data_IF_981174043743
#
_entry.id   IF_981174043743
#
_cell.length_a   1.000
_cell.length_b   1.000
_cell.length_c   1.000
_cell.angle_alpha   90.00
_cell.angle_beta   90.00
_cell.angle_gamma   90.00
#
_symmetry.space_group_name_H-M   'P 1'
#
loop_
_entity.id
_entity.type
_entity.pdbx_description
1 polymer ?
#
# COMPACT_ATOMS: atom_id res chain seq x y z
N UNK A 1 -14.03 -11.11 -26.97
CA UNK A 1 -12.36 -11.28 -26.51
C UNK A 1 -12.03 -9.83 -25.87
N UNK A 2 -11.41 -10.29 -24.94
CA UNK A 2 -10.80 -9.43 -23.53
C UNK A 2 -9.77 -8.88 -24.58
N UNK A 3 -9.09 -7.59 -24.58
CA UNK A 3 -8.32 -6.57 -24.85
C UNK A 3 -6.94 -7.83 -24.54
N UNK A 4 -5.88 -7.41 -25.42
CA UNK A 4 -4.53 -8.19 -24.77
C UNK A 4 -3.39 -7.22 -25.02
N UNK A 5 -2.19 -6.98 -24.26
CA UNK A 5 -1.45 -6.15 -24.91
C UNK A 5 -0.11 -7.13 -25.48
N UNK A 6 0.34 -6.60 -26.09
CA UNK A 6 1.32 -7.03 -27.42
C UNK A 6 2.55 -6.25 -26.43
N UNK A 7 3.52 -6.93 -26.04
CA UNK A 7 4.77 -5.99 -25.09
C UNK A 7 5.61 -5.50 -26.00
N UNK A 8 5.81 -5.83 -27.28
CA UNK A 8 6.38 -5.45 -28.83
C UNK A 8 6.09 -4.13 -29.06
N UNK A 9 4.63 -3.94 -28.82
CA UNK A 9 3.74 -3.00 -29.26
C UNK A 9 3.62 -1.97 -28.63
N UNK A 10 4.01 -2.08 -27.02
CA UNK A 10 3.88 -0.75 -26.07
C UNK A 10 4.90 0.19 -26.21
N UNK A 11 4.66 1.47 -26.43
CA UNK A 11 5.51 2.42 -26.82
C UNK A 11 6.12 2.94 -25.78
N UNK A 12 4.90 3.24 -24.45
CA UNK A 12 4.66 4.32 -23.12
C UNK A 12 4.69 3.24 -22.04
N UNK A 13 4.52 3.50 -20.67
CA UNK A 13 4.10 2.98 -19.99
C UNK A 13 2.99 3.66 -19.24
N UNK A 14 2.56 4.88 -19.58
CA UNK A 14 1.21 5.59 -19.14
C UNK A 14 1.07 5.14 -17.61
N UNK A 15 0.03 5.98 -17.22
CA UNK A 15 -0.47 6.45 -16.52
C UNK A 15 -1.24 6.33 -15.52
N UNK A 16 -2.65 5.62 -16.83
CA UNK A 16 -3.66 5.19 -16.24
C UNK A 16 -3.58 4.00 -14.93
N UNK A 17 -4.74 3.79 -14.22
CA UNK A 17 -5.00 2.60 -13.37
C UNK A 17 -6.56 2.64 -12.89
N UNK A 18 -6.56 1.40 -12.22
CA UNK A 18 -7.58 1.34 -11.40
C UNK A 18 -7.10 0.77 -9.61
N UNK A 19 -8.07 1.73 -8.81
CA UNK A 19 -7.74 1.47 -7.92
C UNK A 19 -8.68 2.62 -6.95
N UNK A 20 -8.08 2.55 -5.23
CA UNK A 20 -8.60 3.12 -4.57
C UNK A 20 -8.41 4.31 -4.45
N UNK A 21 -9.22 5.93 -4.01
CA UNK A 21 -8.41 6.80 -3.54
C UNK A 21 -8.52 7.04 -2.40
N UNK A 22 -7.40 7.45 -1.79
CA UNK A 22 -7.18 7.96 -0.49
C UNK A 22 -7.26 9.53 -0.54
N UNK A 23 -6.94 10.02 -1.07
CA UNK A 23 -6.72 11.38 -1.40
C UNK A 23 -7.87 12.26 -0.74
N UNK A 24 -7.52 13.49 -0.71
CA UNK A 24 -8.24 14.53 0.39
C UNK A 24 -8.54 15.32 -0.77
N UNK A 25 -9.51 15.95 -1.47
CA UNK A 25 -9.90 17.12 -2.66
C UNK A 25 -9.30 18.23 -1.93
N UNK A 26 -8.67 19.21 -2.93
CA UNK A 26 -7.94 20.03 -2.52
C UNK A 26 -7.43 21.07 -3.79
N UNK A 27 -7.86 22.29 -3.88
CA UNK A 27 -6.68 22.55 -5.11
C UNK A 27 -5.60 22.82 -4.78
N UNK A 28 -4.92 22.68 -3.25
CA UNK A 28 -3.56 23.26 -3.00
C UNK A 28 -3.47 22.16 -1.72
N UNK A 29 -2.52 21.50 -1.55
CA UNK A 29 -1.82 20.57 -0.21
C UNK A 29 -2.51 21.43 0.92
N UNK A 30 -3.42 20.66 1.77
CA UNK A 30 -4.03 21.66 2.93
C UNK A 30 -4.79 20.38 3.63
N UNK A 31 -4.38 20.22 5.06
CA UNK A 31 -4.51 19.00 5.82
C UNK A 31 -6.09 19.11 5.97
N UNK A 32 -6.76 20.03 6.71
CA UNK A 32 -8.30 20.84 6.15
C UNK A 32 -9.37 20.42 4.95
N UNK A 33 -8.48 19.75 4.13
CA UNK A 33 -9.15 19.09 2.79
C UNK A 33 -10.34 18.20 2.61
N UNK A 34 -11.26 18.35 1.69
CA UNK A 34 -12.49 17.79 1.78
C UNK A 34 -11.91 16.58 1.52
N UNK A 35 -12.18 15.53 2.20
CA UNK A 35 -11.73 14.15 2.09
C UNK A 35 -12.73 13.13 1.11
N UNK A 36 -12.07 12.05 -0.05
CA UNK A 36 -12.57 10.97 -0.32
C UNK A 36 -12.80 9.96 0.13
N UNK A 37 -12.38 10.09 1.42
CA UNK A 37 -12.25 8.85 2.75
C UNK A 37 -11.79 9.64 4.15
N UNK A 38 -12.80 9.15 4.56
CA UNK A 38 -12.65 10.08 6.13
C UNK A 38 -12.34 8.79 7.47
N UNK A 39 -11.80 7.92 6.89
CA UNK A 39 -11.74 6.25 8.08
C UNK A 39 -10.03 6.90 8.31
N UNK A 40 -9.65 6.93 7.55
CA UNK A 40 -7.74 6.98 8.32
C UNK A 40 -7.43 8.86 7.91
N UNK A 41 -7.04 8.83 8.81
CA UNK A 41 -6.37 10.64 8.74
C UNK A 41 -4.82 10.69 8.57
N UNK A 42 -4.40 10.39 7.49
CA UNK A 42 -3.37 10.24 6.56
C UNK A 42 -2.20 11.08 7.16
N UNK A 43 -2.92 12.52 7.77
CA UNK A 43 -1.58 13.24 8.27
C UNK A 43 -0.67 12.52 9.71
N UNK A 44 -1.83 11.44 10.52
CA UNK A 44 -1.20 11.08 11.68
C UNK A 44 0.24 10.57 11.25
N UNK A 45 0.50 10.21 10.09
CA UNK A 45 1.91 9.34 9.83
C UNK A 45 2.50 10.58 8.81
N UNK A 46 2.92 11.80 8.84
CA UNK A 46 3.21 12.61 8.48
C UNK A 46 4.42 13.51 9.17
N UNK A 47 5.48 13.62 9.16
CA UNK A 47 5.90 14.24 9.49
C UNK A 47 6.33 15.62 8.61
N UNK A 48 5.61 16.31 9.19
CA UNK A 48 4.93 17.60 7.73
C UNK A 48 5.82 18.64 8.83
N UNK A 49 6.59 18.57 10.26
CA UNK A 49 7.56 19.91 10.21
C UNK A 49 8.76 19.52 9.92
N UNK A 50 9.07 18.18 9.30
CA UNK A 50 9.92 18.06 8.79
C UNK A 50 11.18 17.61 10.01
N UNK A 51 10.72 17.43 11.11
CA UNK A 51 11.26 17.46 12.23
C UNK A 51 12.85 16.00 12.42
N UNK A 52 11.98 15.06 11.51
CA UNK A 52 12.76 13.72 11.33
C UNK A 52 13.13 13.37 10.38
N UNK A 53 12.50 13.54 9.36
CA UNK A 53 12.76 13.50 7.41
C UNK A 53 13.51 14.93 7.41
N UNK A 54 14.76 14.53 6.46
CA UNK A 54 15.68 15.98 6.01
C UNK A 54 15.87 16.43 4.84
N UNK A 55 15.02 15.39 3.81
CA UNK A 55 14.77 15.95 1.90
C UNK A 55 13.59 14.32 1.73
N UNK A 56 13.35 14.77 0.36
CA UNK A 56 12.60 13.73 -0.01
C UNK A 56 12.88 14.68 -1.91
N UNK A 57 12.23 13.97 -3.00
CA UNK A 57 11.81 14.50 -3.92
C UNK A 57 11.24 15.81 -3.89
N UNK A 58 10.87 16.18 -4.87
CA UNK A 58 10.16 17.56 -5.46
C UNK A 58 8.48 17.80 -5.12
N UNK A 59 8.06 15.97 -5.33
CA UNK A 59 6.50 15.84 -4.47
C UNK A 59 6.42 15.93 -3.35
N UNK A 60 7.37 16.06 -2.72
CA UNK A 60 6.65 16.18 -0.94
C UNK A 60 5.91 15.28 -0.60
N UNK A 61 5.19 15.11 0.21
CA UNK A 61 3.96 14.72 0.74
C UNK A 61 2.85 14.56 -0.18
N UNK A 62 3.08 12.90 -0.53
CA UNK A 62 1.73 12.28 -1.34
C UNK A 62 0.18 12.72 -0.74
N UNK A 63 0.12 12.21 0.22
CA UNK A 63 -1.18 11.75 1.64
C UNK A 63 -1.27 13.04 2.27
N UNK A 64 -2.38 13.02 2.99
CA UNK A 64 -3.07 13.57 4.26
C UNK A 64 -3.33 15.15 3.68
N UNK A 65 -3.77 15.64 2.64
CA UNK A 65 -4.12 17.08 1.72
C UNK A 65 -2.58 16.98 0.90
N UNK A 66 -1.49 16.38 0.98
CA UNK A 66 -0.64 17.00 0.17
C UNK A 66 0.59 17.80 0.86
N UNK A 67 1.26 18.55 0.14
CA UNK A 67 2.49 19.51 0.23
C UNK A 67 1.79 20.95 0.18
N UNK A 68 1.62 21.54 1.06
CA UNK A 68 1.24 22.86 1.10
C UNK A 68 1.68 24.15 0.79
N UNK A 69 2.91 23.91 0.75
CA UNK A 69 4.01 24.83 -0.06
C UNK A 69 4.53 25.60 0.91
N UNK A 70 5.27 26.72 0.05
CA UNK A 70 5.76 28.12 1.46
C UNK A 70 4.20 29.02 1.57
N UNK A 71 4.52 29.74 2.86
CA UNK A 71 5.37 29.76 3.70
C UNK A 71 6.00 28.97 4.57
N UNK A 72 4.28 27.45 4.55
CA UNK A 72 4.77 26.97 5.89
C UNK A 72 5.31 25.51 5.01
N UNK A 73 6.17 25.20 4.47
CA UNK A 73 6.92 24.59 3.96
C UNK A 73 8.28 25.08 2.72
N UNK A 74 9.36 25.05 2.82
CA UNK A 74 10.46 25.12 2.03
C UNK A 74 10.42 24.81 0.34
N UNK A 75 8.92 23.26 0.07
CA UNK A 75 9.12 22.71 -0.83
C UNK A 75 7.39 23.16 -1.84
N UNK A 76 7.45 23.35 -2.91
CA UNK A 76 6.63 23.50 -4.05
C UNK A 76 5.40 22.84 -3.63
N UNK A 77 3.99 23.32 -3.21
CA UNK A 77 2.95 22.84 -3.45
C UNK A 77 2.73 21.69 -4.04
N UNK A 78 2.02 20.87 -3.27
CA UNK A 78 2.06 19.52 -4.19
C UNK A 78 0.14 19.18 -4.00
N UNK A 79 -0.15 18.14 -4.75
CA UNK A 79 -1.75 17.96 -4.53
C UNK A 79 -1.64 16.35 -3.38
N UNK A 80 -2.97 16.57 -3.23
CA UNK A 80 -2.94 14.88 -2.46
C UNK A 80 -3.49 14.15 -3.14
N UNK A 81 -2.38 13.59 -3.81
CA UNK A 81 -2.56 12.13 -4.66
C UNK A 81 -2.32 10.79 -3.97
N UNK A 82 -3.14 10.26 -3.05
CA UNK A 82 -3.01 9.27 -2.18
C UNK A 82 -4.07 8.61 -3.16
N UNK A 83 -3.81 7.09 -3.06
CA UNK A 83 -4.40 6.09 -4.02
C UNK A 83 -3.49 4.44 -3.68
N UNK A 84 -4.54 3.75 -3.40
CA UNK A 84 -4.25 1.88 -3.71
C UNK A 84 -4.45 2.03 -5.08
N UNK A 85 -3.14 1.72 -5.71
CA UNK A 85 -3.30 1.32 -7.28
C UNK A 85 -3.73 -0.43 -7.36
N UNK A 86 -4.38 -1.14 -7.93
CA UNK A 86 -5.06 -2.30 -7.70
C UNK A 86 -4.65 -3.21 -9.41
N UNK A 87 -4.70 -2.21 -10.74
CA UNK A 87 -4.64 -2.50 -11.65
C UNK A 87 -3.92 -1.17 -12.33
N UNK A 88 -2.40 -1.63 -12.79
CA UNK A 88 -2.20 -0.78 -13.79
C UNK A 88 -2.21 -0.34 -15.04
N UNK A 89 -3.61 0.04 -16.04
CA UNK A 89 -3.46 0.09 -17.31
C UNK A 89 -2.67 0.66 -18.31
N UNK A 90 -1.86 2.16 -17.85
CA UNK A 90 -0.67 2.33 -18.97
C UNK A 90 -1.15 3.29 -19.39
N UNK A 91 -1.87 3.47 -20.40
CA UNK A 91 -2.29 4.38 -21.55
C UNK A 91 -3.81 3.75 -22.35
N UNK A 92 -4.46 4.46 -22.34
CA UNK A 92 -5.70 4.43 -23.71
C UNK A 92 -5.84 4.60 -24.42
N UNK A 93 -4.70 4.98 -25.17
CA UNK A 93 -4.02 4.40 -26.51
C UNK A 93 -3.81 3.14 -26.83
N UNK A 94 -4.62 1.89 -28.20
CA UNK A 94 -4.26 1.02 -28.47
C UNK A 94 -3.07 0.71 -29.04
N UNK A 95 -2.87 2.06 -30.14
CA UNK A 95 -1.56 1.95 -30.90
C UNK A 95 -0.41 2.39 -30.31
N UNK A 96 -0.82 2.41 -29.12
CA UNK A 96 0.56 2.22 -27.54
C UNK A 96 0.75 1.07 -26.91
N UNK A 97 -0.08 0.15 -27.41
CA UNK A 97 -0.22 -0.93 -26.31
C UNK A 97 -1.33 -0.84 -24.88
N UNK A 98 -1.98 0.10 -25.47
CA UNK A 98 -3.06 0.79 -24.58
C UNK A 98 -4.43 -0.21 -24.28
N UNK A 99 -5.24 0.26 -23.61
CA UNK A 99 -7.38 -0.42 -23.68
C UNK A 99 -7.84 0.98 -23.82
N UNK A 100 -8.93 0.81 -24.49
CA UNK A 100 -9.62 2.61 -24.95
C UNK A 100 -10.23 2.22 -23.15
N UNK A 101 -10.80 3.59 -23.15
CA UNK A 101 -11.20 4.01 -21.48
C UNK A 101 -12.96 3.77 -21.79
N UNK A 102 -13.21 3.58 -22.99
CA UNK A 102 -14.84 3.03 -22.80
C UNK A 102 -14.69 1.44 -22.92
N UNK A 103 -14.24 0.57 -23.26
CA UNK A 103 -13.48 -0.71 -23.42
C UNK A 103 -13.56 -0.95 -22.23
N UNK A 104 -12.74 -0.16 -21.24
CA UNK A 104 -13.16 -0.44 -19.51
C UNK A 104 -14.12 -0.45 -19.32
N UNK A 105 -14.44 0.83 -19.50
CA UNK A 105 -15.93 1.64 -18.60
C UNK A 105 -16.68 0.37 -18.85
N UNK A 106 -17.18 -0.57 -20.21
CA UNK A 106 -17.77 -0.88 -20.35
C UNK A 106 -17.75 -2.58 -19.87
N UNK A 107 -16.06 -2.87 -19.54
CA UNK A 107 -15.87 -4.10 -18.92
C UNK A 107 -16.20 -4.31 -17.38
N UNK A 108 -16.08 -2.93 -16.50
CA UNK A 108 -16.28 -2.92 -15.30
C UNK A 108 -17.80 -2.66 -15.10
N UNK A 109 -19.05 -2.21 -15.81
CA UNK A 109 -19.93 -1.75 -15.60
C UNK A 109 -20.82 -3.04 -15.96
N UNK A 110 -19.84 -4.59 -16.89
CA UNK A 110 -20.60 -5.18 -16.81
C UNK A 110 -21.06 -6.55 -16.31
N UNK A 111 -20.80 -6.09 -15.35
CA UNK A 111 -21.24 -7.16 -13.94
C UNK A 111 -20.34 -8.33 -14.16
N UNK A 112 -19.25 -8.91 -14.88
CA UNK A 112 -18.53 -9.68 -14.94
C UNK A 112 -17.75 -9.55 -14.15
N UNK A 113 -17.24 -8.35 -13.29
CA UNK A 113 -15.76 -7.78 -11.98
C UNK A 113 -16.82 -7.60 -11.13
N UNK A 114 -16.71 -8.63 -9.89
CA UNK A 114 -17.31 -8.48 -9.05
C UNK A 114 -16.93 -7.71 -7.91
N UNK A 115 -16.97 -6.12 -8.23
CA UNK A 115 -17.09 -5.18 -6.55
C UNK A 115 -17.61 -5.50 -5.19
N UNK A 116 -16.70 -5.89 -4.44
CA UNK A 116 -17.31 -6.05 -3.43
C UNK A 116 -17.60 -4.40 -2.44
N UNK A 117 -18.44 -4.88 -0.97
CA UNK A 117 -18.31 -3.87 -0.49
C UNK A 117 -16.41 -3.61 -0.08
N UNK A 118 -16.18 -2.69 -0.31
CA UNK A 118 -14.35 -2.62 0.16
C UNK A 118 -14.10 -1.86 1.50
N UNK A 119 -13.84 -2.48 2.52
CA UNK A 119 -13.35 -3.00 3.66
C UNK A 119 -11.66 -2.54 3.62
N UNK A 120 -11.37 -1.88 4.26
CA UNK A 120 -9.66 -1.61 4.06
C UNK A 120 -9.10 -1.46 5.60
N UNK A 121 -7.59 -2.13 5.88
CA UNK A 121 -7.01 -1.60 6.63
C UNK A 121 -5.72 -1.43 6.87
N UNK A 122 -4.92 -0.32 6.85
CA UNK A 122 -3.72 0.07 7.11
C UNK A 122 -2.85 -1.24 8.15
N UNK A 123 -2.15 -1.58 7.08
CA UNK A 123 -0.87 -2.78 7.91
C UNK A 123 -0.33 -2.04 8.66
N UNK A 124 1.01 -1.28 7.86
CA UNK A 124 2.16 -0.96 8.21
C UNK A 124 2.37 0.45 7.39
N UNK A 125 3.27 1.24 8.14
CA UNK A 125 4.56 2.43 7.25
C UNK A 125 5.82 1.37 7.11
N UNK A 126 5.83 1.28 5.85
CA UNK A 126 7.43 1.04 5.52
C UNK A 126 8.31 1.75 4.30
N UNK A 127 9.94 1.57 4.86
CA UNK A 127 10.51 2.19 3.36
C UNK A 127 10.82 0.91 2.43
N UNK A 128 10.34 1.03 1.27
CA UNK A 128 10.64 0.26 0.19
C UNK A 128 12.14 -0.10 -0.14
N UNK A 129 12.95 -0.78 -1.05
CA UNK A 129 14.25 -1.25 -1.50
C UNK A 129 14.78 -0.18 -1.75
N UNK A 130 14.50 0.45 -2.45
CA UNK A 130 15.39 1.61 -3.04
C UNK A 130 15.87 2.71 -2.34
N UNK A 131 16.90 3.41 -2.56
CA UNK A 131 17.61 3.95 -2.35
C UNK A 131 17.67 5.85 -3.13
N UNK A 132 17.53 6.56 -2.03
CA UNK A 132 17.18 7.37 -1.00
C UNK A 132 15.73 6.06 -1.16
N UNK A 133 14.82 5.12 0.13
CA UNK A 133 13.74 4.90 -0.08
C UNK A 133 12.61 5.39 -0.70
N UNK A 134 11.31 4.97 -0.92
CA UNK A 134 10.18 5.47 -0.54
C UNK A 134 9.32 5.14 0.35
N UNK A 135 8.66 5.72 1.00
CA UNK A 135 8.06 5.64 2.40
C UNK A 135 6.43 5.48 1.89
N UNK A 136 5.90 4.01 2.71
CA UNK A 136 4.66 3.52 1.77
C UNK A 136 3.31 3.17 3.20
N UNK A 137 2.73 3.36 2.97
CA UNK A 137 1.38 2.96 3.80
C UNK A 137 1.18 1.63 3.05
N UNK A 138 0.98 0.42 3.50
CA UNK A 138 0.82 -0.60 3.44
C UNK A 138 -1.06 -1.01 3.64
N UNK A 139 -1.22 -2.37 2.97
CA UNK A 139 -2.98 -2.87 2.94
C UNK A 139 -2.48 -4.19 2.90
N UNK A 140 -1.93 -4.89 3.13
CA UNK A 140 -1.49 -6.69 3.70
C UNK A 140 -2.66 -7.38 3.77
N UNK A 141 -2.98 -8.00 2.92
CA UNK A 141 -3.81 -9.77 3.55
C UNK A 141 -3.59 -9.84 4.30
N UNK A 142 -4.66 -10.35 5.84
CA UNK A 142 -3.61 -10.81 7.01
C UNK A 142 -4.70 -11.69 7.64
N UNK A 143 -4.89 -12.68 7.93
CA UNK A 143 -3.66 -13.71 7.77
C UNK A 143 -3.33 -13.46 6.11
N UNK A 144 -2.27 -13.94 5.47
CA UNK A 144 -2.17 -14.13 3.98
C UNK A 144 -2.36 -14.97 3.58
N UNK A 145 -2.57 -16.09 4.25
CA UNK A 145 -3.36 -17.40 3.92
C UNK A 145 -5.06 -17.74 4.23
N UNK A 146 -5.81 -16.98 3.38
CA UNK A 146 -7.27 -17.72 4.27
C UNK A 146 -7.09 -19.41 4.56
N UNK A 147 -8.09 -19.48 5.24
CA UNK A 147 -8.39 -20.49 5.25
C UNK A 147 -9.37 -21.24 4.56
N UNK A 148 -8.94 -22.18 3.55
CA UNK A 148 -9.87 -22.81 2.53
C UNK A 148 -10.34 -23.35 3.16
N UNK A 149 -9.96 -24.35 3.95
CA UNK A 149 -10.63 -26.00 4.95
C UNK A 149 -11.93 -25.76 5.51
N UNK A 150 -11.95 -24.38 5.97
CA UNK A 150 -12.76 -24.18 6.98
C UNK A 150 -13.91 -22.55 6.32
N UNK A 151 -15.01 -23.07 5.83
CA UNK A 151 -15.83 -21.88 5.43
C UNK A 151 -16.36 -21.31 6.45
N UNK A 152 -16.71 -21.28 7.47
CA UNK A 152 -17.18 -20.89 8.31
C UNK A 152 -15.67 -19.79 9.18
N UNK A 153 -14.17 -20.19 9.04
CA UNK A 153 -13.27 -19.08 9.19
C UNK A 153 -13.71 -17.42 8.72
N UNK A 154 -13.76 -16.43 9.36
CA UNK A 154 -13.51 -15.02 8.69
C UNK A 154 -12.76 -15.27 7.55
N UNK A 155 -12.93 -14.23 6.72
CA UNK A 155 -12.20 -13.53 5.77
C UNK A 155 -11.12 -12.74 6.45
N UNK A 156 -9.74 -13.05 5.08
CA UNK A 156 -8.49 -12.12 6.07
C UNK A 156 -9.30 -10.57 6.29
N UNK A 157 -8.86 -10.44 6.42
CA UNK A 157 -8.38 -8.34 6.39
C UNK A 157 -7.94 -7.73 4.91
N UNK A 158 -8.57 -6.97 4.41
CA UNK A 158 -7.68 -6.51 3.00
C UNK A 158 -8.15 -8.09 2.33
N UNK A 159 -8.95 -8.90 2.13
CA UNK A 159 -9.24 -10.11 1.06
C UNK A 159 -9.48 -9.44 -0.11
N UNK A 160 -10.19 -8.32 0.03
CA UNK A 160 -10.95 -7.53 -1.25
C UNK A 160 -10.32 -7.13 -2.08
N UNK A 161 -9.16 -6.78 -1.91
CA UNK A 161 -7.81 -6.22 -2.43
C UNK A 161 -7.09 -6.80 -3.37
N UNK A 162 -7.22 -8.45 -3.21
CA UNK A 162 -6.55 -9.56 -3.72
C UNK A 162 -7.27 -9.58 -4.69
N UNK A 163 -8.83 -10.07 -4.02
CA UNK A 163 -9.81 -10.74 -5.02
C UNK A 163 -9.99 -10.04 -6.28
N UNK A 164 -10.14 -8.28 -6.34
CA UNK A 164 -10.32 -7.39 -7.14
C UNK A 164 -9.11 -7.18 -7.95
N UNK A 165 -7.83 -7.37 -7.98
CA UNK A 165 -6.70 -7.33 -8.16
C UNK A 165 -6.62 -8.78 -9.17
N UNK A 166 -7.30 -9.82 -8.49
CA UNK A 166 -7.13 -10.96 -9.43
C UNK A 166 -8.04 -11.09 -10.38
N UNK A 167 -9.33 -10.82 -10.06
CA UNK A 167 -10.48 -10.58 -11.37
C UNK A 167 -9.91 -9.34 -11.91
N UNK A 168 -9.32 -8.46 -11.98
CA UNK A 168 -8.88 -7.59 -13.07
C UNK A 168 -7.80 -8.08 -13.88
N UNK A 169 -6.75 -8.85 -13.54
CA UNK A 169 -5.83 -9.58 -14.07
C UNK A 169 -5.89 -10.57 -14.91
N UNK A 170 -7.15 -11.28 -14.54
CA UNK A 170 -7.48 -12.74 -15.03
C UNK A 170 -8.16 -12.81 -16.44
N UNK A 171 -9.11 -11.19 -16.20
CA UNK A 171 -9.92 -10.22 -17.35
C UNK A 171 -9.80 -9.39 -18.06
N UNK A 172 -8.73 -8.71 -17.85
CA UNK A 172 -7.62 -7.62 -18.82
C UNK A 172 -7.12 -8.27 -19.59
N UNK A 173 -6.42 -9.90 -19.10
CA UNK A 173 -5.42 -10.67 -20.02
C UNK A 173 -4.22 -9.74 -20.33
N UNK A 174 -3.49 -8.49 -19.53
CA UNK A 174 -2.77 -7.59 -20.03
C UNK A 174 -1.68 -7.39 -18.69
N UNK A 175 -0.95 -8.05 -18.82
CA UNK A 175 0.11 -8.19 -17.40
C UNK A 175 0.25 -7.06 -17.43
N UNK A 176 -0.20 -5.90 -16.62
CA UNK A 176 0.41 -4.71 -16.19
C UNK A 176 2.20 -5.10 -16.51
N UNK A 177 3.03 -4.26 -16.74
CA UNK A 177 4.24 -4.12 -17.04
C UNK A 177 4.71 -3.64 -15.52
N UNK A 178 3.93 -2.83 -14.41
CA UNK A 178 3.76 -2.64 -13.15
C UNK A 178 2.51 -3.16 -12.19
N UNK A 179 2.82 -4.28 -11.97
CA UNK A 179 2.34 -4.71 -10.63
C UNK A 179 2.93 -4.08 -9.33
N UNK A 180 2.63 -3.03 -8.66
CA UNK A 180 3.18 -2.08 -7.40
C UNK A 180 3.07 -3.10 -6.13
N UNK A 181 4.39 -4.07 -6.41
CA UNK A 181 4.13 -4.91 -4.96
C UNK A 181 3.23 -5.48 -3.89
N UNK A 182 2.63 -5.68 -3.04
CA UNK A 182 1.71 -5.72 -2.12
C UNK A 182 1.05 -4.23 -2.37
N UNK A 183 -0.09 -3.99 -1.87
CA UNK A 183 -1.25 -2.63 -2.14
C UNK A 183 -0.76 -1.94 -0.91
N UNK A 184 -0.41 -0.81 -1.52
CA UNK A 184 0.39 0.85 -0.88
C UNK A 184 -0.34 1.85 -1.71
N UNK A 185 -0.02 2.39 -0.01
CA UNK A 185 0.03 3.97 -1.12
C UNK A 185 1.61 4.68 -0.95
N UNK A 186 2.07 5.23 -1.54
CA UNK A 186 3.14 6.09 -1.82
C UNK A 186 2.76 7.14 -0.53
N UNK A 187 3.88 7.31 0.35
CA UNK A 187 3.24 8.39 1.20
C UNK A 187 4.15 9.96 1.07
N UNK A 188 5.66 9.27 0.84
CA UNK A 188 7.00 9.83 0.35
C UNK A 188 8.25 9.45 -0.38
N UNK A 189 8.26 9.76 -1.67
CA UNK A 189 9.62 9.41 -1.91
C UNK A 189 10.88 9.80 -2.13
N UNK A 190 12.00 8.67 -2.09
CA UNK A 190 13.49 9.33 -2.27
C UNK A 190 13.98 10.27 -0.66
N UNK A 191 13.06 9.52 0.73
CA UNK A 191 12.99 10.09 2.02
C UNK A 191 14.84 9.30 2.10
N UNK A 192 15.04 10.67 2.94
CA UNK A 192 16.20 10.47 4.07
C UNK A 192 15.88 11.20 5.01
N UNK A 193 16.14 11.01 6.05
CA UNK A 193 16.41 10.83 7.87
C UNK A 193 17.50 11.48 8.39
N UNK A 194 17.20 12.44 9.08
CA UNK A 194 18.16 13.41 9.60
C UNK A 194 19.42 12.49 10.31
N UNK A 195 19.16 11.03 11.10
CA UNK A 195 19.57 10.26 11.72
C UNK A 195 19.04 8.81 11.72
N UNK A 196 19.48 8.10 12.15
CA UNK A 196 19.03 6.58 12.23
C UNK A 196 18.37 6.95 13.65
N UNK A 197 18.15 7.73 14.39
CA UNK A 197 17.48 7.71 15.73
C UNK A 197 16.25 8.49 15.03
N UNK A 198 16.30 9.43 14.10
CA UNK A 198 15.50 10.05 13.91
C UNK A 198 14.20 9.24 12.71
N UNK A 199 14.65 8.41 11.82
CA UNK A 199 14.21 7.35 10.93
C UNK A 199 13.58 6.18 12.47
N UNK A 200 13.70 5.75 13.47
CA UNK A 200 13.36 5.34 14.37
C UNK A 200 11.98 5.48 15.00
N UNK A 201 12.26 7.15 15.38
CA UNK A 201 11.32 8.08 15.80
C UNK A 201 10.41 8.07 14.58
N UNK A 202 10.47 8.43 13.47
CA UNK A 202 9.42 8.08 12.54
C UNK A 202 8.66 6.91 12.50
N UNK A 203 9.44 6.09 12.09
CA UNK A 203 8.37 4.84 12.22
C UNK A 203 7.76 4.52 13.79
N UNK A 204 8.66 4.64 14.53
CA UNK A 204 7.72 4.83 15.91
C UNK A 204 6.88 5.47 16.17
N UNK A 205 6.25 6.66 15.82
CA UNK A 205 5.26 7.52 15.07
C UNK A 205 4.44 7.17 14.21
N UNK A 206 4.44 6.37 13.33
CA UNK A 206 3.74 5.67 12.16
C UNK A 206 2.98 4.61 12.93
N UNK A 207 3.74 3.79 13.81
CA UNK A 207 2.97 2.35 14.51
C UNK A 207 2.13 3.04 15.15
N UNK A 208 2.35 4.04 15.90
CA UNK A 208 1.20 4.62 16.70
C UNK A 208 0.02 4.88 16.23
N UNK A 209 0.00 4.93 15.34
CA UNK A 209 -1.39 5.42 14.20
C UNK A 209 -1.67 4.42 13.78
N UNK A 210 -0.78 3.56 12.88
CA UNK A 210 -1.48 1.80 12.49
C UNK A 210 -2.31 1.11 14.02
N UNK A 211 -1.32 1.17 14.93
CA UNK A 211 -2.32 0.93 15.98
C UNK A 211 -3.40 1.19 16.29
N UNK A 212 -3.95 2.61 16.37
CA UNK A 212 -5.07 3.28 17.04
C UNK A 212 -5.92 3.11 15.55
N UNK A 213 -5.71 2.67 14.47
CA UNK A 213 -6.87 2.44 12.87
C UNK A 213 -7.26 0.74 13.33
N UNK A 214 -6.19 -0.25 13.53
CA UNK A 214 -6.27 -1.34 14.06
C UNK A 214 -6.94 -1.91 14.95
N UNK A 215 -7.12 -0.57 16.13
CA UNK A 215 -8.57 -0.85 17.09
C UNK A 215 -9.67 -0.44 16.64
N UNK A 216 -9.62 0.61 15.88
CA UNK A 216 -11.06 0.37 15.01
C UNK A 216 -11.76 -0.52 13.87
N UNK A 217 -10.98 -1.42 13.07
CA UNK A 217 -11.16 -3.02 12.60
C UNK A 217 -11.25 -2.24 11.06
N UNK A 218 -11.64 -2.60 10.23
CA UNK A 218 -11.50 -2.20 9.05
C UNK A 218 -12.38 -1.21 8.71
N UNK A 219 -12.57 0.02 7.74
CA UNK A 219 -13.04 0.51 7.17
C UNK A 219 -13.46 0.83 5.69
N UNK A 220 -14.89 1.60 5.49
CA UNK A 220 -14.40 1.70 4.43
C UNK A 220 -14.10 3.33 3.98
N UNK A 221 -13.40 3.02 2.65
CA UNK A 221 -12.77 4.62 2.44
C UNK A 221 -14.01 5.50 2.55
N UNK A 222 -15.30 5.06 1.53
CA UNK A 222 -16.44 5.89 1.49
C UNK A 222 -17.47 6.35 2.18
N UNK A 223 -17.71 6.35 3.25
CA UNK A 223 -18.65 6.19 4.73
C UNK A 223 -19.93 7.68 4.49
N UNK A 224 -18.96 8.32 3.38
CA UNK A 224 -20.57 9.68 3.16
C UNK A 224 -20.57 9.63 1.42
N UNK A 225 -20.59 9.02 0.40
CA UNK A 225 -21.02 9.03 -0.77
C UNK A 225 -20.94 10.33 -1.45
N UNK A 226 -19.54 10.23 -1.58
CA UNK A 226 -18.94 11.41 -2.71
C UNK A 226 -19.05 10.46 -3.93
N UNK A 227 -19.28 11.70 -5.01
CA UNK A 227 -18.83 11.54 -6.05
C UNK A 227 -17.66 12.05 -7.01
N UNK A 228 -17.31 11.74 -7.94
CA UNK A 228 -15.99 11.50 -8.71
C UNK A 228 -15.56 13.43 -8.79
N UNK A 229 -16.45 14.29 -8.57
CA UNK A 229 -16.54 15.88 -8.69
C UNK A 229 -16.75 16.06 -7.04
N UNK A 230 -16.21 15.07 -6.12
CA UNK A 230 -16.11 15.58 -4.43
C UNK A 230 -17.25 15.99 -4.30
N UNK A 231 -18.70 15.96 -4.98
CA UNK A 231 -19.87 16.53 -4.46
C UNK A 231 -20.80 15.21 -3.65
N UNK A 232 -21.34 15.21 -2.77
CA UNK A 232 -21.99 14.51 -2.28
C UNK A 232 -22.89 13.65 -3.23
N UNK A 233 -23.15 12.79 -3.48
CA UNK A 233 -23.95 11.58 -4.37
C UNK A 233 -24.83 11.77 -3.81
N UNK A 234 -26.08 12.05 -4.99
CA UNK A 234 -27.89 12.32 -4.44
C UNK A 234 -28.67 11.43 -4.24
N UNK A 235 -27.60 9.94 -4.08
CA UNK A 235 -28.29 8.57 -3.70
C UNK A 235 -26.99 7.87 -2.67
N UNK A 236 -26.48 8.43 -1.11
CA UNK A 236 -25.54 7.64 -0.80
C UNK A 236 -26.13 6.10 -0.54
N UNK A 237 -25.35 4.88 -0.49
CA UNK A 237 -25.80 4.00 0.29
C UNK A 237 -24.53 4.10 1.54
N UNK A 238 -24.77 3.06 1.97
CA UNK A 238 -24.63 2.78 3.58
C UNK A 238 -22.85 2.57 3.32
N UNK A 239 -22.49 1.96 2.26
CA UNK A 239 -21.17 1.57 1.82
C UNK A 239 -20.69 2.19 0.52
N UNK A 240 -20.07 3.17 0.26
CA UNK A 240 -19.65 3.40 -1.51
C UNK A 240 -18.22 3.50 -1.49
N UNK A 241 -17.74 2.60 -0.74
CA UNK A 241 -16.28 2.33 -1.57
C UNK A 241 -16.37 1.45 -2.14
N UNK A 242 -15.86 1.95 -3.60
CA UNK A 242 -16.13 1.47 -4.68
C UNK A 242 -14.50 1.53 -5.47
N UNK A 243 -14.06 0.85 -6.96
CA UNK A 243 -13.07 1.40 -7.33
C UNK A 243 -13.15 2.71 -8.35
N UNK A 244 -12.15 3.14 -8.68
CA UNK A 244 -11.88 4.57 -9.54
C UNK A 244 -11.26 4.24 -10.25
N UNK A 245 -11.45 4.83 -11.71
CA UNK A 245 -10.55 4.55 -12.66
C UNK A 245 -10.04 6.21 -12.86
N UNK A 246 -8.70 6.08 -12.97
CA UNK A 246 -7.56 7.35 -13.09
C UNK A 246 -7.30 7.14 -14.51
N UNK A 247 -7.15 8.68 -14.69
CA UNK A 247 -6.04 8.88 -15.89
C UNK A 247 -4.65 9.04 -15.25
N UNK A 248 -4.57 9.41 -14.47
CA UNK A 248 -3.42 9.68 -13.45
C UNK A 248 -4.06 10.11 -12.47
N UNK A 249 -2.38 9.94 -11.17
CA UNK A 249 -2.80 9.91 -9.76
C UNK A 249 -3.94 11.56 -9.24
N UNK A 250 -3.85 11.89 -9.94
CA UNK A 250 -4.69 13.51 -9.87
C UNK A 250 -6.03 13.58 -10.11
N UNK A 251 -6.01 13.19 -11.12
CA UNK A 251 -7.04 12.89 -12.02
C UNK A 251 -8.11 11.50 -12.42
N UNK A 252 -9.10 11.43 -11.49
CA UNK A 252 -10.24 10.15 -11.29
C UNK A 252 -11.40 10.66 -12.94
N UNK A 253 -11.61 9.50 -13.42
CA UNK A 253 -12.64 9.71 -14.26
C UNK A 253 -13.90 9.04 -14.29
N UNK A 254 -13.85 8.25 -13.43
CA UNK A 254 -15.00 7.31 -13.53
C UNK A 254 -15.06 6.95 -11.62
N UNK A 255 -16.07 6.27 -11.71
CA UNK A 255 -16.19 5.77 -9.81
C UNK A 255 -17.46 4.33 -10.78
N UNK A 256 -16.95 2.90 -9.92
CA UNK A 256 -17.77 1.92 -9.84
C UNK A 256 -18.35 1.34 -8.86
N UNK A 257 -19.29 1.12 -8.26
CA UNK A 257 -19.67 1.12 -7.14
C UNK A 257 -19.72 -0.35 -6.84
N UNK A 258 -19.95 -1.00 -5.62
CA UNK A 258 -20.15 -2.38 -5.04
C UNK A 258 -20.94 -3.20 -6.24
N UNK A 259 -21.21 -3.89 -6.97
CA UNK A 259 -21.90 -4.94 -7.51
C UNK A 259 -22.08 -6.48 -6.68
N UNK A 260 -21.12 -6.31 -5.56
CA UNK A 260 -20.96 -7.66 -4.77
C UNK A 260 -21.24 -7.58 -3.50
N UNK A 261 -22.20 -7.40 -2.95
CA UNK A 261 -22.92 -7.24 -1.73
C UNK A 261 -22.65 -8.18 -0.62
N UNK A 262 -22.55 -7.80 0.40
CA UNK A 262 -22.73 -8.73 1.92
C UNK A 262 -23.88 -9.61 1.87
N UNK A 263 -24.29 -10.48 2.65
CA UNK A 263 -23.32 -11.32 3.44
C UNK A 263 -22.31 -11.87 2.57
N UNK A 264 -21.05 -12.11 2.84
CA UNK A 264 -20.06 -12.63 2.46
C UNK A 264 -19.30 -13.99 2.51
N UNK A 265 -20.36 -14.72 3.92
CA UNK A 265 -20.36 -16.07 4.40
C UNK A 265 -21.36 -17.15 3.48
N UNK A 266 -21.83 -16.59 2.83
CA UNK A 266 -22.43 -17.65 2.34
C UNK A 266 -21.98 -18.99 1.31
N UNK A 267 -22.12 -19.91 1.51
CA UNK A 267 -21.17 -20.79 1.04
C UNK A 267 -20.94 -20.70 -0.69
N UNK A 268 -21.63 -19.97 -1.73
CA UNK A 268 -21.67 -19.95 -3.58
C UNK A 268 -20.71 -18.48 -3.01
N UNK A 269 -20.85 -17.62 -2.01
CA UNK A 269 -20.21 -16.51 -2.07
C UNK A 269 -18.26 -16.67 -1.57
N UNK A 270 -17.89 -17.48 -0.57
CA UNK A 270 -17.11 -18.39 -0.54
C UNK A 270 -16.43 -18.80 -1.26
N UNK A 271 -17.31 -19.66 -1.75
CA UNK A 271 -16.36 -20.74 -3.20
C UNK A 271 -15.78 -19.61 -4.19
N UNK A 272 -16.97 -18.42 -4.61
CA UNK A 272 -16.35 -17.32 -5.62
C UNK A 272 -14.96 -16.61 -5.10
N UNK A 273 -14.82 -16.39 -3.64
CA UNK A 273 -14.04 -15.37 -3.39
C UNK A 273 -12.86 -16.46 -3.27
N UNK A 274 -12.24 -17.21 -2.65
CA UNK A 274 -11.55 -18.21 -2.34
C UNK A 274 -10.87 -18.95 -3.64
N UNK A 275 -11.79 -18.98 -4.75
CA UNK A 275 -11.60 -19.01 -5.93
C UNK A 275 -10.61 -18.58 -6.66
N UNK A 276 -10.66 -17.24 -6.33
CA UNK A 276 -9.77 -15.65 -6.83
C UNK A 276 -8.76 -15.70 -6.24
N UNK A 277 -8.91 -16.03 -4.66
CA UNK A 277 -7.77 -16.21 -3.89
C UNK A 277 -6.94 -17.39 -2.93
N UNK A 278 -6.73 -18.20 -4.03
CA UNK A 278 -6.02 -19.38 -4.11
C UNK A 278 -5.00 -19.36 -4.77
N UNK A 279 -4.99 -18.14 -5.70
CA UNK A 279 -3.74 -17.92 -6.89
C UNK A 279 -3.25 -16.65 -6.38
N UNK A 280 -1.87 -15.97 -6.33
CA UNK A 280 -1.38 -14.59 -6.61
C UNK A 280 -0.73 -15.10 -8.02
N UNK A 281 -0.38 -13.49 -8.46
CA UNK A 281 0.04 -13.33 -9.49
C UNK A 281 2.09 -13.10 -9.12
N UNK A 282 2.59 -13.40 -10.00
CA UNK A 282 4.09 -13.33 -9.32
C UNK A 282 4.60 -12.66 -10.75
N UNK A 283 4.71 -11.35 -9.83
CA UNK A 283 5.73 -10.13 -10.85
C UNK A 283 7.10 -10.35 -11.28
N UNK A 284 8.09 -11.48 -11.12
CA UNK A 284 9.29 -11.54 -11.74
C UNK A 284 9.03 -12.52 -12.73
N UNK A 285 7.58 -13.41 -12.80
CA UNK A 285 7.65 -14.89 -13.59
C UNK A 285 6.37 -14.40 -14.23
N UNK A 286 5.64 -13.23 -14.06
CA UNK A 286 4.42 -12.49 -14.94
C UNK A 286 3.50 -13.90 -15.06
N UNK A 287 3.16 -14.76 -13.83
CA UNK A 287 2.43 -15.62 -13.85
C UNK A 287 1.78 -15.68 -12.87
N UNK A 288 0.51 -16.98 -13.02
CA UNK A 288 -0.37 -16.78 -11.87
C UNK A 288 0.29 -18.38 -11.03
N UNK A 289 0.61 -18.26 -9.51
CA UNK A 289 1.05 -19.37 -8.61
C UNK A 289 -0.05 -19.65 -7.87
N UNK A 290 -0.13 -20.84 -7.41
CA UNK A 290 -0.79 -21.20 -6.08
C UNK A 290 -0.26 -20.64 -4.83
N UNK A 291 -1.06 -19.66 -4.17
CA UNK A 291 -0.78 -18.81 -3.32
C UNK A 291 -0.03 -19.83 -2.33
N UNK A 292 1.52 -19.07 -1.21
CA UNK A 292 2.11 -20.06 -0.56
C UNK A 292 3.32 -20.74 -1.34
N UNK A 293 2.94 -20.92 -2.71
CA UNK A 293 4.18 -21.73 -3.86
C UNK A 293 5.28 -20.20 -4.12
N UNK A 294 4.93 -19.47 -3.97
CA UNK A 294 5.92 -18.14 -4.29
C UNK A 294 7.30 -18.36 -3.09
N UNK A 295 8.35 -18.52 -3.77
CA UNK A 295 9.75 -18.63 -3.02
C UNK A 295 9.59 -17.95 -1.88
N UNK A 296 9.32 -18.62 -0.45
CA UNK A 296 9.73 -18.17 0.73
C UNK A 296 10.93 -16.54 0.74
N UNK A 297 10.33 -15.77 1.37
CA UNK A 297 11.22 -14.45 1.83
C UNK A 297 11.35 -14.76 2.89
N UNK A 298 10.64 -16.31 3.45
CA UNK A 298 11.54 -17.11 5.03
C UNK A 298 12.99 -16.98 4.57
N UNK A 299 13.55 -17.61 3.82
CA UNK A 299 15.14 -16.89 3.44
C UNK A 299 15.75 -15.78 4.42
N UNK A 300 15.28 -14.75 4.12
CA UNK A 300 15.61 -13.62 4.73
C UNK A 300 15.47 -13.65 6.44
N UNK A 301 14.22 -14.35 6.65
CA UNK A 301 13.78 -14.44 8.30
C UNK A 301 14.50 -15.12 9.14
N UNK A 302 14.87 -16.68 8.20
CA UNK A 302 15.18 -17.57 8.91
C UNK A 302 17.10 -17.56 9.54
N UNK A 303 17.47 -16.89 8.84
CA UNK A 303 19.00 -15.69 8.62
C UNK A 303 18.97 -15.09 9.78
N UNK A 304 18.17 -13.87 9.82
CA UNK A 304 17.93 -13.17 11.24
C UNK A 304 18.07 -13.69 12.32
N UNK A 305 16.86 -14.72 12.30
CA UNK A 305 16.48 -15.31 13.43
C UNK A 305 17.83 -16.29 13.67
N UNK A 306 19.25 -16.86 13.08
CA UNK A 306 20.05 -17.81 13.14
C UNK A 306 21.53 -17.04 13.85
N UNK A 307 20.80 -15.59 13.31
CA UNK A 307 22.33 -14.41 13.63
C UNK A 307 21.74 -13.91 14.86
N UNK A 308 20.66 -13.72 15.16
CA UNK A 308 20.10 -13.19 16.57
C UNK A 308 20.66 -14.61 17.77
N UNK A 309 20.22 -15.47 17.34
CA UNK A 309 20.95 -16.58 18.51
C UNK A 309 22.47 -16.78 18.48
N UNK A 310 22.79 -17.06 17.38
CA UNK A 310 24.46 -16.44 17.93
C UNK A 310 25.10 -15.56 18.41
N UNK A 311 24.07 -14.20 18.64
CA UNK A 311 25.01 -13.17 18.97
C UNK A 311 24.37 -13.23 20.63
N UNK A 312 23.14 -13.65 20.79
CA UNK A 312 22.83 -14.17 22.75
C UNK A 312 24.05 -15.17 22.84
N UNK A 313 24.58 -16.22 22.40
CA UNK A 313 25.09 -17.09 22.88
C UNK A 313 26.44 -16.86 23.50
N UNK A 314 26.96 -15.32 21.96
CA UNK A 314 28.82 -15.22 22.65
C UNK A 314 28.44 -14.17 23.38
N UNK A 315 27.35 -13.68 24.07
CA UNK A 315 27.19 -12.87 24.99
C UNK A 315 26.90 -13.70 26.31
N UNK A 316 26.39 -14.83 26.36
CA UNK A 316 26.27 -15.03 27.63
C UNK A 316 27.91 -16.00 28.21
N UNK A 317 28.05 -16.41 27.31
CA UNK A 317 30.36 -16.41 27.30
C UNK A 317 31.18 -16.28 27.38
N UNK A 318 30.65 -14.80 27.66
CA UNK A 318 32.05 -13.78 27.71
C UNK A 318 31.90 -13.24 29.10
N UNK A 319 31.27 -13.61 30.01
CA UNK A 319 31.35 -13.08 31.60
C UNK A 319 31.55 -13.85 32.55
N UNK A 320 33.22 -14.31 32.34
CA UNK A 320 34.05 -14.60 33.59
C UNK A 320 35.69 -14.88 33.59
N UNK A 321 36.18 -13.88 33.55
CA UNK A 321 36.98 -14.02 34.66
C UNK A 321 37.36 -12.39 35.82
N UNK A 322 37.65 -13.32 36.67
CA UNK A 322 37.52 -12.35 37.79
C UNK A 322 39.06 -11.41 38.03
N UNK A 323 39.23 -10.21 37.65
CA UNK A 323 40.87 -10.05 38.79
C UNK A 323 41.12 -10.36 40.03
N UNK A 324 42.37 -10.60 40.05
CA UNK A 324 43.07 -11.12 41.26
C UNK A 324 44.83 -9.96 41.43
N UNK A 325 44.87 -9.33 41.53
CA UNK A 325 45.97 -8.23 41.34
C UNK A 325 47.24 -9.32 41.79
N UNK A 326 48.26 -8.64 42.40
CA UNK A 326 49.02 -8.19 43.64
C UNK A 326 49.93 -6.66 43.19
N UNK A 327 50.51 -6.10 44.03
CA UNK A 327 51.12 -5.04 44.62
C UNK A 327 52.34 -5.18 44.08
N UNK A 328 52.90 -3.85 44.05
CA UNK A 328 54.15 -3.23 44.52
C UNK A 328 55.81 -3.10 43.29
N UNK A 329 55.92 -2.08 43.39
CA UNK A 329 57.32 -1.70 42.91
C UNK A 329 57.73 -0.15 42.23
N UNK A 330 58.18 0.57 42.92
CA UNK A 330 59.39 1.51 42.87
C UNK A 330 59.76 2.53 41.34
N UNK A 331 59.30 3.40 41.37
CA UNK A 331 60.17 4.79 41.02
C UNK A 331 61.66 4.79 40.03
N UNK A 332 62.21 5.25 39.22
CA UNK A 332 62.14 6.78 38.98
C UNK A 332 61.58 8.11 37.72
N UNK A 333 61.42 8.63 37.21
CA UNK A 333 62.17 9.71 36.32
C UNK A 333 62.98 9.74 35.57
N UNK A 334 62.65 10.36 33.93
CA UNK A 334 63.09 12.09 33.81
C UNK A 334 62.96 12.44 32.51
N UNK A 335 62.33 13.95 32.59
CA UNK A 335 62.42 14.71 31.52
C UNK A 335 60.94 14.65 30.05
#
# INVERSE_FOLDING_TARGET
MPPYLDPEKTKVDGLAFIGLSLARRSAHGHPDAVTHQTSFDLNEVIDRKYDMVMSSNDDGWLVGGGEPGPPETYKLAAKDSAHVEIMRIGTYRPEWGGIKENDIVDAMRSGKILIPEILVLPTAVVANPDNPPELEIRFDMDPPLPNFDDDSAPLPVNWALRFLHNQLFRYFQFPSRFCPGAFHSTILRKAEFRSEEHKAAYFSHCDAAIQKWHLLGPQPLNNGGWDIDGKPLAEPSKNNSGLWLFLDRENITHFFPPNFLPPYDTPEKRKIIFEFLKDEWDEKTLSWKPIGTGASNTEGIEKEVEAKDEAKEKEVNGSTTVDAGPLCGSTPFWC
#
